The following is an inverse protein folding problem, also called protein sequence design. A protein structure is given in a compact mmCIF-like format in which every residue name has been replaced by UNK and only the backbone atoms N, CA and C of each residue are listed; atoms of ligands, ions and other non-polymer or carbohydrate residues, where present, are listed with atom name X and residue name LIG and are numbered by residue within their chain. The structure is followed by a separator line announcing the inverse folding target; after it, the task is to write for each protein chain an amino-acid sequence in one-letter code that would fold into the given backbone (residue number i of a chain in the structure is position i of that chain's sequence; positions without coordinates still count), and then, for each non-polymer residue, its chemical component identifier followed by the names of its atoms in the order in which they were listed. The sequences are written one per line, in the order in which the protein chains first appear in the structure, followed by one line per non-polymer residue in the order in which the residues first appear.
data_IF_990087340011
#
_entry.id   IF_990087340011
#
_cell.length_a   1.000
_cell.length_b   1.000
_cell.length_c   1.000
_cell.angle_alpha   90.00
_cell.angle_beta   90.00
_cell.angle_gamma   90.00
#
_symmetry.space_group_name_H-M   'P 1'
#
loop_
_entity.id
_entity.type
_entity.pdbx_description
1 polymer ?
#
# COMPACT_ATOMS: atom_id res chain seq x y z
N UNK A 1 -4.12 7.38 21.84
CA UNK A 1 -3.31 7.29 20.28
C UNK A 1 -3.64 5.79 19.58
N UNK A 2 -4.03 5.97 18.24
CA UNK A 2 -4.28 4.57 17.75
C UNK A 2 -2.97 4.72 16.52
N UNK A 3 -2.85 3.59 15.84
CA UNK A 3 -1.68 3.32 15.22
C UNK A 3 -2.50 2.06 14.13
N UNK A 4 -2.21 2.32 12.67
CA UNK A 4 -3.08 2.20 11.31
C UNK A 4 -1.65 1.02 11.16
N UNK A 5 -2.06 -0.22 10.71
CA UNK A 5 -0.46 -0.65 10.18
C UNK A 5 -1.07 -1.29 9.02
N UNK A 6 -0.97 -0.95 7.88
CA UNK A 6 -1.19 -1.32 6.87
C UNK A 6 -0.01 -1.99 5.44
N UNK A 7 0.12 -3.28 4.95
CA UNK A 7 0.41 -3.55 3.88
C UNK A 7 0.22 -3.04 2.41
N UNK A 8 0.63 -3.09 1.65
CA UNK A 8 1.17 -2.41 0.00
C UNK A 8 -0.38 -3.46 -0.25
N UNK A 9 -0.69 -3.03 -1.39
CA UNK A 9 -1.46 -3.73 -2.01
C UNK A 9 -0.59 -4.78 -3.20
N UNK A 10 -1.02 -5.46 -3.37
CA UNK A 10 -0.45 -6.62 -4.70
C UNK A 10 0.52 -5.88 -5.79
N UNK A 11 1.78 -6.07 -5.93
CA UNK A 11 2.95 -5.87 -6.32
C UNK A 11 3.05 -6.67 -7.47
N UNK A 12 3.75 -6.07 -8.80
CA UNK A 12 4.17 -7.10 -10.26
C UNK A 12 5.07 -7.93 -9.70
N UNK A 13 5.90 -7.69 -8.23
CA UNK A 13 6.55 -8.57 -7.82
C UNK A 13 6.04 -10.00 -6.97
N UNK A 14 4.46 -10.09 -6.21
CA UNK A 14 3.89 -10.63 -5.91
C UNK A 14 3.39 -11.59 -6.69
N UNK A 15 3.11 -10.87 -8.09
CA UNK A 15 2.98 -12.00 -8.84
C UNK A 15 3.97 -12.73 -10.15
N UNK A 16 5.16 -11.77 -9.70
CA UNK A 16 6.77 -12.57 -10.66
C UNK A 16 7.08 -13.46 -9.60
N UNK A 17 6.40 -13.85 -8.21
CA UNK A 17 6.89 -14.85 -7.01
C UNK A 17 8.55 -14.50 -7.21
N UNK A 18 8.83 -13.39 -6.94
CA UNK A 18 10.11 -12.91 -6.77
C UNK A 18 10.27 -12.40 -5.59
N UNK A 19 11.87 -12.68 -4.91
CA UNK A 19 12.47 -11.65 -3.79
C UNK A 19 12.36 -10.58 -4.16
N UNK A 20 11.99 -9.21 -4.04
CA UNK A 20 11.80 -8.24 -4.27
C UNK A 20 12.84 -7.01 -3.45
N UNK A 21 12.67 -8.16 -2.38
CA UNK A 21 13.89 -7.14 -1.13
C UNK A 21 13.59 -5.57 -1.36
N UNK A 22 14.51 -4.59 -2.27
CA UNK A 22 14.33 -3.01 -2.46
C UNK A 22 14.34 -2.84 -4.15
N UNK A 23 13.81 -3.74 -4.51
CA UNK A 23 13.28 -3.46 -5.99
C UNK A 23 12.70 -2.83 -6.40
N UNK A 24 12.31 -1.73 -6.92
CA UNK A 24 11.61 -0.68 -7.06
C UNK A 24 10.08 -1.39 -7.57
N UNK A 25 9.15 -2.05 -7.62
CA UNK A 25 8.16 -2.77 -8.01
C UNK A 25 7.11 -1.99 -8.04
N UNK A 26 6.32 -1.42 -8.80
CA UNK A 26 4.83 -1.20 -8.61
C UNK A 26 4.18 -1.71 -8.42
N UNK A 27 2.68 -1.53 -7.84
CA UNK A 27 1.62 -1.93 -7.64
C UNK A 27 0.94 -2.00 -8.88
N UNK A 28 0.09 -3.88 -9.33
CA UNK A 28 -0.55 -3.93 -10.40
C UNK A 28 -2.33 -3.23 -10.24
N UNK A 29 -2.54 -3.58 -11.36
CA UNK A 29 -3.81 -2.99 -11.54
C UNK A 29 -4.96 -3.52 -10.51
N UNK A 30 -4.58 -4.71 -9.97
CA UNK A 30 -5.52 -5.25 -8.46
C UNK A 30 -5.30 -4.64 -7.54
N UNK A 31 -3.86 -4.28 -7.12
CA UNK A 31 -2.92 -3.97 -5.91
C UNK A 31 -3.53 -2.43 -6.10
N UNK A 32 -3.84 -1.26 -6.81
CA UNK A 32 -4.10 0.08 -6.80
C UNK A 32 -5.94 -0.17 -6.44
N UNK A 33 -6.67 -1.21 -6.79
CA UNK A 33 -7.77 -1.28 -6.40
C UNK A 33 -8.06 -1.62 -5.30
N UNK A 34 -6.76 -2.27 -4.67
CA UNK A 34 -6.73 -2.91 -2.79
C UNK A 34 -6.73 -1.65 -2.32
N UNK A 35 -5.71 -0.85 -2.68
CA UNK A 35 -5.31 0.73 -2.16
C UNK A 35 -6.33 1.24 -1.78
N UNK A 36 -7.17 1.50 -3.21
CA UNK A 36 -8.52 2.15 -3.22
C UNK A 36 -9.73 2.06 -2.18
N UNK A 37 -9.56 1.34 -2.45
CA UNK A 37 -10.61 -0.19 -1.38
C UNK A 37 -10.14 0.42 -0.01
N UNK A 38 -9.05 0.34 1.09
CA UNK A 38 -8.85 0.31 2.06
C UNK A 38 -8.70 2.15 2.28
N UNK A 39 -8.94 2.82 1.69
CA UNK A 39 -8.12 4.21 2.23
C UNK A 39 -9.81 4.56 2.01
N UNK A 40 -10.70 3.76 1.15
CA UNK A 40 -12.23 4.51 1.07
C UNK A 40 -12.97 3.71 3.15
N UNK A 41 -12.35 3.10 2.84
CA UNK A 41 -12.73 2.14 4.30
C UNK A 41 -12.11 2.79 5.64
N UNK A 42 -10.57 3.05 5.77
CA UNK A 42 -10.26 3.88 6.47
C UNK A 42 -10.89 5.52 6.65
N UNK A 43 -11.11 6.12 5.51
CA UNK A 43 -11.88 7.19 5.63
C UNK A 43 -13.07 7.35 6.02
N UNK A 44 -13.53 6.29 6.45
CA UNK A 44 -14.92 6.37 6.76
C UNK A 44 -15.18 6.38 8.22
N UNK A 45 -13.87 5.58 9.09
CA UNK A 45 -13.38 5.63 10.22
C UNK A 45 -12.87 6.19 11.17
N UNK A 46 -11.46 6.88 10.47
CA UNK A 46 -10.53 7.58 10.90
C UNK A 46 -10.61 8.77 10.48
N UNK A 47 -9.96 9.64 11.59
CA UNK A 47 -9.17 10.72 10.40
C UNK A 47 -7.63 10.97 10.91
N UNK A 48 -7.26 11.15 9.81
CA UNK A 48 -5.80 10.75 9.50
C UNK A 48 -4.82 12.36 9.70
N UNK A 49 -3.89 11.71 11.14
CA UNK A 49 -3.51 13.40 11.20
C UNK A 49 -1.80 13.16 10.00
N UNK A 50 -1.49 12.12 9.86
CA UNK A 50 0.14 11.81 9.66
C UNK A 50 0.13 10.54 9.16
N UNK A 51 0.44 10.53 7.98
CA UNK A 51 0.99 8.92 6.57
C UNK A 51 2.46 8.97 6.63
N UNK A 52 3.16 7.53 7.05
CA UNK A 52 4.48 7.17 6.88
C UNK A 52 4.18 6.15 6.17
N UNK A 53 5.45 5.90 5.04
CA UNK A 53 5.23 5.10 4.42
C UNK A 53 6.75 5.26 3.93
N UNK A 54 7.56 3.86 3.03
CA UNK A 54 8.92 3.60 2.82
C UNK A 54 8.56 4.43 1.65
N UNK A 55 9.82 4.82 0.70
CA UNK A 55 10.35 5.32 -0.20
C UNK A 55 9.81 4.50 -1.38
N UNK A 56 9.60 3.22 -1.69
CA UNK A 56 9.74 1.87 -2.57
C UNK A 56 7.99 2.78 -3.08
N UNK A 57 7.92 2.55 -4.62
CA UNK A 57 6.52 2.78 -4.95
C UNK A 57 5.30 2.31 -4.62
N UNK A 58 5.43 0.78 -4.78
CA UNK A 58 4.34 -0.20 -3.94
C UNK A 58 3.77 0.74 -2.74
N UNK A 59 4.62 0.48 -1.87
CA UNK A 59 4.04 1.95 -0.27
C UNK A 59 3.75 2.99 -0.78
N UNK A 60 4.31 3.70 -1.22
CA UNK A 60 3.81 5.12 -1.69
C UNK A 60 2.54 5.21 -2.19
N UNK A 61 2.43 4.42 -4.01
CA UNK A 61 0.87 4.35 -4.04
C UNK A 61 -0.11 3.47 -2.86
N UNK A 62 0.06 2.62 -2.30
CA UNK A 62 -1.03 2.44 -1.15
C UNK A 62 -1.43 3.42 -0.10
N UNK A 63 -0.50 4.36 0.26
CA UNK A 63 -0.24 5.45 1.31
C UNK A 63 -0.83 6.73 0.30
#
# INVERSE_FOLDING_TARGET
MKILVIRHGESEADILHVHEGRADFALTAEGQRQAAAMAKWVAGLYTIDKIYASTLTRAQQTA
#
